data_IF_957878748267
#
_entry.id   IF_957878748267
#
_cell.length_a   1.000
_cell.length_b   1.000
_cell.length_c   1.000
_cell.angle_alpha   90.00
_cell.angle_beta   90.00
_cell.angle_gamma   90.00
#
_symmetry.space_group_name_H-M   'P 1'
#
loop_
_entity.id
_entity.type
_entity.pdbx_description
1 polymer ?
#
# COMPACT_ATOMS: atom_id res chain seq x y z
N UNK A 1 13.32 26.08 35.08
CA UNK A 1 14.90 26.85 34.47
C UNK A 1 15.18 28.24 35.14
N UNK A 2 15.93 28.07 35.85
CA UNK A 2 16.30 29.40 36.66
C UNK A 2 17.03 30.85 35.57
N UNK A 3 18.17 29.46 35.09
CA UNK A 3 18.81 29.99 33.94
C UNK A 3 19.53 29.61 32.93
N UNK A 4 19.48 30.29 31.28
CA UNK A 4 20.00 29.66 30.41
C UNK A 4 21.70 29.48 30.76
N UNK A 5 22.75 28.37 30.06
CA UNK A 5 23.61 28.98 29.99
C UNK A 5 24.25 29.43 29.13
N UNK A 6 24.43 30.30 28.39
CA UNK A 6 24.91 30.79 26.75
C UNK A 6 26.62 30.68 26.53
N UNK A 7 27.22 30.73 27.65
CA UNK A 7 28.79 30.41 27.39
C UNK A 7 29.09 29.40 28.31
N UNK A 8 29.57 28.37 28.09
CA UNK A 8 30.27 27.72 28.50
C UNK A 8 31.64 27.96 29.48
N UNK A 9 31.67 27.74 30.97
CA UNK A 9 32.84 28.01 31.45
C UNK A 9 34.13 27.79 30.63
N UNK A 10 34.89 29.09 31.19
CA UNK A 10 36.17 28.70 30.70
C UNK A 10 36.64 28.60 29.24
N UNK A 11 35.03 28.71 28.59
CA UNK A 11 35.18 28.96 26.60
C UNK A 11 36.41 29.25 26.32
N UNK A 12 36.73 30.64 26.62
CA UNK A 12 38.04 30.98 25.58
C UNK A 12 39.50 30.14 25.85
N UNK A 13 39.66 28.66 26.62
CA UNK A 13 40.64 28.31 27.17
C UNK A 13 41.18 28.07 28.36
N UNK A 14 42.46 27.77 28.68
CA UNK A 14 43.18 27.48 29.99
C UNK A 14 42.29 26.10 30.76
N UNK A 15 42.53 25.13 29.98
CA UNK A 15 41.73 23.79 30.31
C UNK A 15 42.95 22.58 29.86
N UNK A 16 42.85 21.81 31.08
CA UNK A 16 44.00 20.21 30.71
C UNK A 16 42.93 19.16 31.01
N UNK A 17 42.53 18.17 30.58
CA UNK A 17 41.58 17.46 30.31
C UNK A 17 42.11 16.47 31.68
N UNK A 18 41.21 16.34 32.80
CA UNK A 18 41.34 14.68 34.07
C UNK A 18 41.39 13.77 32.98
N UNK A 19 42.48 13.13 33.42
CA UNK A 19 42.30 11.91 32.59
C UNK A 19 41.14 10.52 33.31
N UNK A 20 40.58 9.61 32.94
CA UNK A 20 39.99 8.54 32.90
C UNK A 20 40.38 7.72 34.33
N UNK A 21 41.34 7.60 33.80
CA UNK A 21 42.13 5.91 34.93
C UNK A 21 42.36 6.38 36.03
N UNK A 22 42.47 5.51 37.15
CA UNK A 22 43.34 6.03 38.59
C UNK A 22 44.68 6.62 38.50
N UNK A 23 45.22 7.59 38.54
CA UNK A 23 46.41 8.34 38.41
C UNK A 23 47.63 7.81 39.78
N UNK A 24 48.74 6.78 39.89
CA UNK A 24 49.43 6.03 40.45
C UNK A 24 50.00 7.59 41.54
N UNK A 25 49.99 8.48 40.90
CA UNK A 25 50.67 9.80 41.44
C UNK A 25 49.88 10.76 42.32
N UNK A 26 48.72 9.66 42.30
CA UNK A 26 47.32 10.69 43.49
C UNK A 26 46.44 11.51 42.89
N UNK A 27 47.06 11.92 41.54
CA UNK A 27 46.56 12.96 40.77
C UNK A 27 45.21 13.16 40.19
N UNK A 28 44.32 14.18 40.57
CA UNK A 28 42.75 13.45 40.19
C UNK A 28 42.60 13.03 38.80
N UNK A 29 41.69 11.95 38.77
CA UNK A 29 41.00 11.51 37.67
C UNK A 29 39.12 11.31 37.63
N UNK A 30 38.69 11.22 36.81
CA UNK A 30 37.32 10.87 36.51
C UNK A 30 36.80 9.96 37.68
N UNK A 31 37.60 8.88 37.61
CA UNK A 31 37.13 7.73 38.07
C UNK A 31 37.63 7.93 40.54
N UNK A 32 38.38 8.56 40.45
CA UNK A 32 38.93 9.23 41.77
C UNK A 32 38.17 10.29 42.40
N UNK A 33 37.98 11.32 41.36
CA UNK A 33 38.03 12.65 41.93
C UNK A 33 39.40 12.99 42.61
N UNK A 34 38.96 13.94 42.82
CA UNK A 34 40.24 14.94 44.01
C UNK A 34 40.32 13.74 45.54
N UNK A 35 41.37 13.50 45.21
CA UNK A 35 41.51 12.08 46.26
C UNK A 35 42.43 12.94 47.86
N UNK A 36 43.04 12.02 48.76
CA UNK A 36 43.11 12.48 49.79
C UNK A 36 44.58 13.37 49.96
N UNK A 37 45.11 13.24 49.03
CA UNK A 37 46.43 14.24 48.66
C UNK A 37 46.12 15.63 48.84
N UNK A 38 44.64 16.01 48.28
CA UNK A 38 43.91 17.65 47.99
C UNK A 38 43.22 17.75 49.15
N UNK A 39 43.54 17.32 50.28
CA UNK A 39 42.52 17.69 51.74
C UNK A 39 43.79 17.61 52.62
N UNK A 40 45.18 17.68 52.54
CA UNK A 40 46.16 17.26 53.10
C UNK A 40 46.59 19.11 53.46
N UNK A 41 46.81 19.38 54.81
CA UNK A 41 47.19 20.65 54.86
C UNK A 41 48.63 20.83 54.14
N UNK A 42 48.31 22.23 53.21
CA UNK A 42 49.47 22.33 52.24
C UNK A 42 50.56 22.97 53.04
N UNK A 43 50.85 23.29 54.14
CA UNK A 43 51.24 24.40 55.08
C UNK A 43 52.56 23.54 55.90
N UNK A 44 51.73 22.19 55.95
CA UNK A 44 52.79 21.21 56.72
C UNK A 44 52.96 19.90 55.86
N UNK A 45 52.53 19.54 54.93
CA UNK A 45 52.35 18.15 54.14
C UNK A 45 52.96 18.14 53.10
N UNK A 46 54.70 17.56 52.46
CA UNK A 46 54.91 18.18 51.61
C UNK A 46 53.76 17.46 50.02
N UNK A 47 53.52 16.21 50.78
CA UNK A 47 52.68 15.37 49.60
C UNK A 47 51.08 16.01 49.18
N UNK A 48 50.85 17.36 50.03
CA UNK A 48 49.68 18.20 49.77
C UNK A 48 49.27 18.51 48.15
N UNK A 49 48.56 18.14 47.39
CA UNK A 49 47.84 19.18 46.02
C UNK A 49 47.08 20.08 45.91
N UNK A 50 47.48 21.07 45.37
CA UNK A 50 46.99 21.84 45.02
C UNK A 50 45.67 21.92 44.13
N UNK A 51 44.22 22.38 44.02
CA UNK A 51 43.36 21.92 43.26
C UNK A 51 44.04 23.06 41.81
N UNK A 52 43.78 22.05 40.59
CA UNK A 52 45.00 22.90 39.70
C UNK A 52 44.06 23.64 39.00
N UNK A 53 43.77 25.06 38.73
CA UNK A 53 43.07 25.62 37.97
C UNK A 53 43.03 25.31 36.64
N UNK A 54 43.85 24.49 35.41
CA UNK A 54 43.09 24.20 34.08
C UNK A 54 42.42 23.22 33.91
N UNK A 55 42.66 21.91 35.21
CA UNK A 55 41.76 21.10 35.31
C UNK A 55 40.65 21.00 36.34
N UNK A 56 39.91 22.08 36.52
CA UNK A 56 38.81 22.60 37.20
C UNK A 56 38.49 23.26 36.20
N UNK A 57 38.97 24.43 35.81
CA UNK A 57 38.33 25.16 34.39
C UNK A 57 37.72 24.10 33.08
N UNK A 58 38.76 22.70 33.14
CA UNK A 58 38.21 22.09 31.95
C UNK A 58 36.87 21.15 32.35
N UNK A 59 37.08 20.50 34.02
CA UNK A 59 36.16 19.65 34.34
C UNK A 59 34.06 20.77 34.27
N UNK A 60 34.56 22.30 34.56
CA UNK A 60 33.67 22.76 34.92
C UNK A 60 33.27 23.13 33.15
N UNK A 61 33.73 23.40 32.09
CA UNK A 61 33.80 23.44 31.10
C UNK A 61 33.06 22.46 30.27
N UNK A 62 33.30 21.06 30.48
CA UNK A 62 33.23 19.66 30.13
C UNK A 62 31.02 20.17 30.58
N UNK A 63 30.94 19.97 32.05
CA UNK A 63 29.39 20.12 32.32
C UNK A 63 28.54 21.06 31.56
N UNK A 64 29.87 22.37 31.71
CA UNK A 64 28.33 23.64 31.49
C UNK A 64 27.81 23.68 30.00
N UNK A 65 28.99 22.86 29.14
CA UNK A 65 28.79 23.02 27.52
C UNK A 65 27.93 21.66 27.33
N UNK A 66 27.73 20.35 28.19
CA UNK A 66 26.91 19.66 27.87
C UNK A 66 25.90 19.93 28.41
N UNK A 67 25.54 20.70 29.69
CA UNK A 67 24.09 21.54 29.53
C UNK A 67 23.56 22.22 28.53
N UNK A 68 24.80 23.58 28.14
CA UNK A 68 24.55 24.13 26.95
C UNK A 68 23.67 23.52 25.70
N UNK A 69 24.20 22.16 25.66
CA UNK A 69 23.70 21.77 24.36
C UNK A 69 22.51 20.84 24.50
N UNK A 70 22.69 20.02 25.95
CA UNK A 70 20.89 19.85 26.32
C UNK A 70 20.18 20.98 26.13
N UNK A 71 19.95 22.32 26.81
CA UNK A 71 19.39 23.12 26.59
C UNK A 71 18.95 23.87 25.20
N UNK A 72 19.72 23.73 24.53
CA UNK A 72 19.62 24.51 23.41
C UNK A 72 19.59 23.34 22.29
N UNK A 73 19.76 21.84 22.32
CA UNK A 73 19.36 20.91 21.17
C UNK A 73 18.23 19.65 21.59
N UNK A 74 17.92 19.76 23.15
CA UNK A 74 16.96 19.12 23.31
C UNK A 74 17.48 17.16 23.57
N UNK A 75 18.55 17.08 22.77
CA UNK A 75 18.83 15.41 22.48
C UNK A 75 19.96 15.43 22.52
N UNK A 76 20.98 14.56 22.64
CA UNK A 76 22.48 14.51 23.16
C UNK A 76 22.95 14.00 21.85
N UNK A 77 24.26 14.41 21.08
CA UNK A 77 24.74 14.31 19.56
C UNK A 77 25.17 12.47 20.36
N UNK A 78 25.36 11.79 18.88
CA UNK A 78 25.39 10.48 18.67
C UNK A 78 27.02 10.63 19.43
N UNK A 79 27.27 9.57 20.54
CA UNK A 79 28.79 9.21 20.85
C UNK A 79 29.40 8.35 19.62
N UNK A 80 30.29 8.75 18.88
CA UNK A 80 31.33 7.94 17.77
C UNK A 80 32.16 7.30 19.01
N UNK A 81 32.53 5.71 18.19
CA UNK A 81 33.64 5.22 18.63
C UNK A 81 34.68 6.19 19.23
N UNK A 82 35.24 7.45 18.28
CA UNK A 82 36.24 8.07 18.85
C UNK A 82 36.11 8.52 20.21
N UNK A 83 35.03 9.62 20.25
CA UNK A 83 34.47 9.77 21.68
C UNK A 83 34.54 8.71 22.99
N UNK A 84 34.49 7.70 22.63
CA UNK A 84 34.16 6.49 23.75
C UNK A 84 35.25 5.83 23.65
N UNK A 85 36.59 6.24 23.35
CA UNK A 85 37.97 5.13 23.61
C UNK A 85 38.11 4.52 22.36
N UNK A 86 37.21 4.24 21.27
CA UNK A 86 37.74 3.92 20.27
C UNK A 86 37.24 2.41 20.08
N UNK A 87 36.18 2.30 21.29
CA UNK A 87 34.82 1.23 20.85
C UNK A 87 33.60 2.33 21.04
N UNK A 88 32.65 0.54 20.04
CA UNK A 88 31.39 1.89 19.65
C UNK A 88 30.34 2.02 20.98
N UNK A 89 29.72 2.88 21.22
CA UNK A 89 29.10 3.08 22.86
C UNK A 89 27.80 2.74 22.55
N UNK A 90 27.46 1.55 23.59
CA UNK A 90 26.37 0.94 23.90
C UNK A 90 24.73 1.78 24.39
N UNK A 91 24.28 2.37 23.11
CA UNK A 91 23.01 2.60 24.17
C UNK A 91 21.82 1.61 24.24
N UNK A 92 20.91 2.23 25.12
CA UNK A 92 19.77 1.37 25.67
C UNK A 92 18.35 1.77 24.33
N UNK A 93 17.57 0.72 24.61
CA UNK A 93 16.15 1.02 23.92
C UNK A 93 15.71 2.24 24.43
N UNK A 94 15.09 2.71 23.49
CA UNK A 94 14.36 4.13 23.23
C UNK A 94 15.13 5.18 23.62
N UNK A 95 16.52 5.07 24.28
CA UNK A 95 17.76 6.25 24.22
C UNK A 95 17.81 7.11 22.43
N UNK A 96 17.64 8.39 23.00
CA UNK A 96 17.40 9.44 21.76
C UNK A 96 19.04 9.70 21.79
N UNK A 97 19.03 10.10 20.31
CA UNK A 97 20.33 10.52 19.63
C UNK A 97 20.24 11.64 18.50
N UNK A 98 20.82 12.96 18.20
CA UNK A 98 21.11 13.18 17.30
C UNK A 98 22.24 12.69 16.62
N UNK A 99 22.35 12.63 14.84
CA UNK A 99 23.06 12.50 14.02
C UNK A 99 22.77 12.67 12.40
N UNK A 100 23.82 13.74 12.49
CA UNK A 100 23.74 14.53 10.88
C UNK A 100 22.22 15.04 10.48
N UNK A 101 22.03 16.19 11.52
CA UNK A 101 20.97 16.55 11.93
C UNK A 101 19.50 16.32 11.73
N UNK A 102 19.66 14.99 12.27
CA UNK A 102 18.34 14.14 12.58
C UNK A 102 18.37 13.72 13.65
N UNK A 103 17.24 13.53 14.46
CA UNK A 103 16.95 13.01 15.79
C UNK A 103 16.82 11.55 15.32
N UNK A 104 17.54 10.49 16.19
CA UNK A 104 17.02 9.06 16.23
C UNK A 104 16.81 8.34 17.58
N UNK A 105 16.13 7.59 17.83
CA UNK A 105 15.52 6.85 18.46
C UNK A 105 15.93 5.26 18.49
N UNK A 106 16.62 4.81 19.48
CA UNK A 106 17.16 3.51 19.56
C UNK A 106 16.07 2.41 19.44
N UNK A 107 16.01 1.09 18.86
CA UNK A 107 14.74 0.72 18.80
C UNK A 107 15.12 -1.01 19.69
N UNK A 108 16.28 -1.25 20.61
CA UNK A 108 17.08 -2.30 20.17
C UNK A 108 17.73 -1.85 21.96
N UNK A 109 17.63 -2.65 22.99
CA UNK A 109 19.15 -2.66 24.20
C UNK A 109 20.33 -2.87 23.20
N UNK A 110 21.29 -2.73 24.18
CA UNK A 110 22.91 -2.80 23.40
C UNK A 110 23.08 -2.28 22.35
N UNK A 111 22.67 -1.24 22.07
CA UNK A 111 22.42 -0.89 20.17
C UNK A 111 24.13 0.03 20.14
N UNK A 112 24.92 -0.48 19.42
CA UNK A 112 26.23 0.02 19.28
C UNK A 112 26.24 0.11 17.54
N UNK A 113 25.13 -0.03 17.05
CA UNK A 113 25.26 0.10 15.07
C UNK A 113 24.80 1.71 15.11
N UNK A 114 25.43 2.23 14.14
CA UNK A 114 25.05 3.46 13.45
C UNK A 114 23.81 4.16 13.28
N UNK A 115 23.30 5.30 14.23
CA UNK A 115 22.07 5.69 13.25
C UNK A 115 21.62 5.51 11.70
N UNK A 116 22.32 5.30 10.64
CA UNK A 116 21.94 4.81 9.52
C UNK A 116 20.53 3.41 9.71
N UNK A 117 21.45 2.74 10.38
CA UNK A 117 20.88 1.02 10.58
C UNK A 117 19.29 1.19 10.86
N UNK A 118 18.49 1.16 9.84
CA UNK A 118 17.36 1.06 9.91
C UNK A 118 16.26 -0.14 10.77
N UNK A 119 17.28 -1.37 11.12
CA UNK A 119 16.65 -2.33 11.65
C UNK A 119 16.57 -2.17 13.47
N UNK A 120 17.34 -1.15 14.00
CA UNK A 120 18.19 -0.73 15.37
C UNK A 120 18.05 0.66 15.55
N UNK A 121 17.59 1.11 14.62
CA UNK A 121 17.72 2.99 14.73
C UNK A 121 15.94 3.48 14.14
N UNK A 122 15.17 4.26 15.11
CA UNK A 122 14.08 4.79 13.98
C UNK A 122 14.58 6.15 13.95
N UNK A 123 14.26 7.14 12.47
CA UNK A 123 14.14 8.37 12.55
C UNK A 123 13.07 9.03 13.37
N UNK A 124 12.93 10.29 14.34
CA UNK A 124 12.24 10.81 14.56
C UNK A 124 12.32 12.28 14.07
N UNK A 125 10.55 11.48 13.13
CA UNK A 125 9.86 12.68 11.98
C UNK A 125 9.07 13.39 12.39
N UNK A 126 10.22 14.93 13.24
CA UNK A 126 8.65 15.45 13.39
C UNK A 126 8.38 16.26 12.56
N UNK A 127 7.25 15.47 12.12
CA UNK A 127 6.61 16.05 10.72
C UNK A 127 5.41 16.70 11.67
N UNK A 128 5.46 18.18 11.19
CA UNK A 128 4.62 19.69 11.47
C UNK A 128 3.95 19.30 9.78
N UNK A 129 3.70 18.02 8.96
CA UNK A 129 2.64 17.41 8.49
C UNK A 129 1.35 17.37 9.32
N UNK A 130 0.28 17.81 9.11
CA UNK A 130 -1.25 17.29 9.32
C UNK A 130 -0.84 15.79 8.61
N UNK A 131 -0.10 14.60 8.21
CA UNK A 131 -0.60 13.86 6.98
C UNK A 131 0.03 12.68 7.83
N UNK A 132 -0.14 12.13 8.92
CA UNK A 132 -0.68 11.08 9.01
C UNK A 132 -2.52 11.47 8.70
N UNK A 133 -2.68 11.62 7.61
CA UNK A 133 -4.15 11.59 7.26
C UNK A 133 -5.32 10.54 7.64
N UNK A 134 -4.32 9.58 8.43
CA UNK A 134 -5.03 7.96 8.15
C UNK A 134 -5.92 7.31 6.44
N UNK A 135 -5.59 8.19 5.77
CA UNK A 135 -5.62 8.24 4.08
C UNK A 135 -4.16 7.39 3.86
N UNK A 136 -4.15 6.38 2.86
CA UNK A 136 -3.17 5.87 1.85
C UNK A 136 -2.99 6.67 0.87
N UNK A 137 -1.37 7.39 1.12
CA UNK A 137 -0.71 8.30 0.37
C UNK A 137 -0.81 7.85 -0.86
N UNK A 138 -1.61 7.72 -2.22
CA UNK A 138 -2.05 6.43 -3.07
C UNK A 138 -0.59 6.87 -4.31
N UNK A 139 -0.39 8.40 -4.52
CA UNK A 139 0.65 8.80 -5.45
C UNK A 139 1.53 8.49 -5.06
N UNK A 140 2.20 8.81 -3.85
CA UNK A 140 3.63 8.27 -3.34
C UNK A 140 3.62 6.85 -2.89
N UNK A 141 2.81 5.83 -2.92
CA UNK A 141 2.92 4.30 -2.95
C UNK A 141 3.01 3.52 -4.32
N UNK A 142 2.50 4.18 -5.82
CA UNK A 142 2.08 4.01 -6.78
C UNK A 142 3.79 4.64 -7.46
N UNK A 143 4.14 5.47 -6.82
CA UNK A 143 5.94 5.49 -7.21
C UNK A 143 6.84 4.97 -6.96
N UNK A 144 6.34 4.67 -5.16
CA UNK A 144 6.92 3.51 -4.66
C UNK A 144 7.26 1.81 -5.52
N UNK A 145 6.12 1.76 -5.58
CA UNK A 145 5.73 0.21 -6.99
C UNK A 145 6.63 0.54 -7.77
N UNK A 146 6.71 1.33 -8.48
CA UNK A 146 7.32 1.58 -9.70
C UNK A 146 8.81 1.04 -9.49
N UNK A 147 8.93 1.93 -8.40
CA UNK A 147 10.26 1.62 -8.75
C UNK A 147 10.82 0.66 -7.93
N UNK A 148 10.31 0.03 -6.76
CA UNK A 148 11.04 -1.24 -6.53
C UNK A 148 10.69 -2.16 -7.08
N UNK A 149 10.52 -2.46 -8.58
CA UNK A 149 10.78 -3.15 -9.82
C UNK A 149 9.74 -4.43 -9.97
N UNK A 150 9.76 -5.33 -10.75
CA UNK A 150 8.69 -6.06 -11.15
C UNK A 150 8.24 -7.16 -10.27
N UNK A 151 9.32 -7.47 -9.03
CA UNK A 151 8.78 -8.37 -7.99
C UNK A 151 7.89 -8.09 -6.79
N UNK A 152 8.22 -6.88 -6.83
CA UNK A 152 7.14 -5.93 -5.75
C UNK A 152 6.05 -5.70 -6.49
N UNK A 153 5.91 -5.64 -7.38
CA UNK A 153 4.73 -4.76 -8.58
C UNK A 153 3.46 -6.33 -8.52
N UNK A 154 4.19 -7.45 -8.72
CA UNK A 154 3.97 -8.67 -8.57
C UNK A 154 2.65 -8.71 -7.07
N UNK A 155 3.87 -8.74 -6.10
CA UNK A 155 3.08 -8.96 -5.07
C UNK A 155 2.24 -7.79 -4.49
N UNK A 156 2.84 -7.05 -4.82
CA UNK A 156 1.72 -5.75 -4.96
C UNK A 156 0.05 -6.63 -5.04
N UNK A 157 0.09 -6.84 -6.72
CA UNK A 157 -1.32 -7.22 -6.97
C UNK A 157 -1.89 -8.28 -6.23
N UNK A 158 -0.97 -9.26 -5.96
CA UNK A 158 -1.80 -10.40 -5.43
C UNK A 158 -2.35 -10.08 -4.19
N UNK A 159 -1.90 -9.13 -2.85
CA UNK A 159 -2.16 -8.64 -1.94
C UNK A 159 -3.53 -8.29 -2.25
N UNK A 160 -4.32 -7.66 -3.03
CA UNK A 160 -5.63 -6.88 -3.97
C UNK A 160 -5.84 -7.93 -4.56
N UNK A 161 -6.16 -9.19 -4.58
CA UNK A 161 -6.67 -10.21 -4.61
C UNK A 161 -6.55 -10.31 -6.80
N UNK A 162 -5.17 -9.85 -7.38
CA UNK A 162 -5.25 -10.05 -8.52
C UNK A 162 -4.34 -11.23 -8.87
N UNK A 163 -4.54 -12.47 -9.50
CA UNK A 163 -4.09 -13.51 -9.39
C UNK A 163 -3.79 -13.39 -10.96
N UNK A 164 -2.33 -13.77 -11.34
CA UNK A 164 -2.09 -13.70 -13.36
C UNK A 164 -0.99 -12.38 -13.78
N UNK A 165 -0.41 -12.73 -14.68
CA UNK A 165 0.42 -12.12 -15.50
C UNK A 165 -0.24 -10.94 -15.83
N UNK A 166 -0.15 -10.01 -15.65
CA UNK A 166 -0.91 -8.81 -16.61
C UNK A 166 0.45 -8.86 -18.12
N UNK A 167 -0.25 -8.92 -19.69
CA UNK A 167 0.65 -8.54 -20.28
C UNK A 167 0.81 -7.12 -20.48
N UNK A 168 1.57 -6.56 -20.39
CA UNK A 168 1.87 -4.49 -20.39
C UNK A 168 1.21 -4.60 -22.04
N UNK A 169 -0.10 -4.24 -21.86
CA UNK A 169 -0.42 -3.12 -22.81
C UNK A 169 -0.32 -2.10 -22.28
N UNK A 170 0.56 -0.78 -23.07
CA UNK A 170 0.63 0.54 -22.73
C UNK A 170 -0.76 0.75 -23.06
N UNK A 171 -1.41 2.75 -22.74
CA UNK A 171 -2.53 2.70 -22.80
C UNK A 171 -2.84 3.15 -24.50
N UNK A 172 -2.07 2.62 -25.38
CA UNK A 172 -2.34 2.74 -26.81
C UNK A 172 -2.33 1.12 -27.23
N UNK A 173 -2.74 0.51 -26.73
CA UNK A 173 -2.81 -1.21 -26.89
C UNK A 173 -1.52 -1.35 -27.32
N UNK A 174 -0.80 -1.02 -27.71
CA UNK A 174 0.62 -1.14 -28.19
C UNK A 174 1.38 -2.62 -27.41
N UNK A 175 1.96 -3.44 -28.22
CA UNK A 175 2.36 -4.58 -27.85
C UNK A 175 4.17 -4.13 -27.35
N UNK A 176 4.46 -4.16 -26.01
CA UNK A 176 5.62 -3.94 -25.28
C UNK A 176 6.54 -4.72 -25.54
N UNK A 177 6.54 -6.25 -25.94
CA UNK A 177 7.05 -6.89 -26.06
C UNK A 177 7.16 -8.33 -27.55
N UNK A 178 8.25 -8.17 -28.18
CA UNK A 178 7.78 -9.31 -29.19
C UNK A 178 7.40 -11.31 -28.93
N UNK A 179 6.71 -11.65 -30.00
CA UNK A 179 6.31 -12.63 -29.86
C UNK A 179 7.03 -13.67 -30.00
N UNK A 180 7.22 -14.61 -29.32
CA UNK A 180 8.02 -15.83 -29.25
C UNK A 180 7.27 -17.18 -29.90
N UNK A 181 7.65 -17.53 -30.91
CA UNK A 181 7.09 -18.56 -31.86
C UNK A 181 7.59 -20.15 -31.02
N UNK A 182 7.44 -20.12 -29.98
CA UNK A 182 7.82 -21.61 -29.00
C UNK A 182 7.59 -22.86 -29.53
N UNK A 183 6.38 -23.10 -30.65
CA UNK A 183 6.26 -24.17 -31.03
C UNK A 183 6.05 -24.35 -32.79
N UNK A 184 6.14 -25.26 -33.06
CA UNK A 184 6.01 -25.51 -34.20
C UNK A 184 4.43 -25.55 -34.68
N UNK A 185 4.67 -24.36 -35.87
CA UNK A 185 2.73 -24.44 -36.27
C UNK A 185 2.49 -25.88 -37.14
N UNK A 186 2.07 -26.66 -36.30
CA UNK A 186 1.33 -28.05 -37.17
C UNK A 186 0.05 -27.60 -37.46
N UNK A 187 -0.39 -26.93 -38.36
CA UNK A 187 -1.46 -27.06 -39.09
C UNK A 187 -2.07 -28.25 -39.69
N UNK A 188 -2.82 -28.96 -38.94
CA UNK A 188 -3.59 -30.10 -39.96
C UNK A 188 -4.24 -29.71 -40.49
N UNK A 189 -4.34 -28.46 -40.77
CA UNK A 189 -5.65 -27.54 -42.02
C UNK A 189 -4.83 -26.98 -42.71
N UNK A 190 -5.13 -27.10 -44.26
CA UNK A 190 -4.51 -26.36 -45.29
C UNK A 190 -4.42 -25.43 -45.52
N UNK A 191 -3.55 -24.66 -45.86
CA UNK A 191 -2.82 -22.47 -45.42
C UNK A 191 -4.21 -22.22 -46.70
N UNK A 192 -4.98 -21.21 -46.02
CA UNK A 192 -6.02 -20.73 -47.52
C UNK A 192 -5.69 -19.40 -47.06
N UNK A 193 -5.17 -18.96 -47.94
CA UNK A 193 -5.10 -17.66 -48.67
C UNK A 193 -6.58 -17.14 -49.45
N UNK A 194 -7.27 -16.31 -48.75
CA UNK A 194 -8.23 -15.42 -49.57
C UNK A 194 -8.43 -13.80 -49.96
N UNK A 195 -9.11 -13.38 -50.25
CA UNK A 195 -9.00 -12.27 -50.95
C UNK A 195 -9.42 -11.37 -50.14
N UNK A 196 -8.94 -10.18 -49.94
CA UNK A 196 -9.89 -9.61 -49.14
C UNK A 196 -11.16 -8.96 -49.43
N UNK A 197 -12.09 -8.53 -48.72
CA UNK A 197 -13.72 -8.22 -48.37
C UNK A 197 -14.26 -8.95 -48.72
N UNK A 198 -14.24 -10.32 -50.11
CA UNK A 198 -15.19 -11.24 -50.56
C UNK A 198 -14.78 -12.31 -49.82
N UNK A 199 -13.82 -12.58 -49.11
CA UNK A 199 -13.22 -14.32 -48.45
C UNK A 199 -13.15 -15.56 -49.57
N UNK A 200 -13.25 -15.13 -51.02
CA UNK A 200 -13.13 -15.88 -52.00
C UNK A 200 -11.52 -16.24 -51.95
N UNK A 201 -11.62 -17.57 -52.35
CA UNK A 201 -10.59 -18.60 -52.24
C UNK A 201 -9.40 -18.51 -53.23
N UNK A 202 -8.09 -17.90 -53.07
CA UNK A 202 -7.49 -17.68 -54.23
C UNK A 202 -6.34 -18.83 -54.41
N UNK A 203 -5.85 -19.53 -53.02
CA UNK A 203 -5.17 -20.73 -52.89
C UNK A 203 -5.67 -21.79 -51.90
N UNK A 204 -5.25 -23.10 -51.95
CA UNK A 204 -5.46 -24.12 -50.83
C UNK A 204 -4.43 -25.10 -50.97
N UNK A 205 -3.13 -24.41 -50.31
CA UNK A 205 -2.50 -25.45 -50.04
C UNK A 205 -2.39 -26.61 -49.13
N UNK A 206 -2.78 -28.12 -49.87
CA UNK A 206 -2.84 -29.00 -48.68
C UNK A 206 -1.86 -30.47 -49.04
N UNK A 207 -1.25 -30.45 -47.85
CA UNK A 207 -0.65 -31.97 -48.48
C UNK A 207 0.89 -31.70 -48.26
N UNK A 208 1.22 -30.55 -48.65
CA UNK A 208 2.56 -30.15 -48.44
C UNK A 208 3.26 -30.00 -47.26
N UNK A 209 4.67 -30.36 -47.08
CA UNK A 209 5.43 -29.97 -46.24
C UNK A 209 6.21 -28.83 -46.37
N UNK A 210 6.32 -27.44 -46.00
CA UNK A 210 6.81 -26.18 -46.02
C UNK A 210 7.70 -26.02 -45.21
N UNK A 211 9.25 -26.19 -45.41
CA UNK A 211 9.98 -26.00 -44.47
C UNK A 211 10.75 -24.23 -44.86
N UNK A 212 10.86 -23.79 -43.89
CA UNK A 212 11.05 -22.39 -43.40
C UNK A 212 12.19 -22.37 -42.14
N UNK A 213 13.24 -22.47 -42.99
CA UNK A 213 14.62 -22.65 -41.82
C UNK A 213 15.38 -21.48 -41.86
N UNK A 214 15.66 -20.85 -40.33
CA UNK A 214 16.74 -19.84 -40.32
C UNK A 214 17.77 -20.24 -41.04
N UNK A 215 18.10 -18.75 -42.38
CA UNK A 215 19.25 -18.52 -42.81
C UNK A 215 19.03 -19.32 -44.14
N UNK A 216 18.26 -19.89 -44.58
CA UNK A 216 17.99 -20.99 -45.55
C UNK A 216 17.07 -20.73 -46.94
N UNK A 217 15.51 -20.21 -46.49
CA UNK A 217 14.73 -20.28 -47.35
C UNK A 217 13.63 -19.28 -47.00
N UNK A 218 13.33 -18.41 -48.64
CA UNK A 218 11.96 -17.63 -48.55
C UNK A 218 11.65 -18.86 -49.39
N UNK A 219 10.38 -18.59 -49.00
CA UNK A 219 8.98 -19.62 -49.68
C UNK A 219 8.51 -18.51 -50.92
N UNK A 220 8.68 -18.66 -52.37
CA UNK A 220 8.65 -18.19 -52.91
C UNK A 220 7.21 -19.17 -53.83
N UNK A 221 6.65 -18.19 -53.73
CA UNK A 221 5.27 -18.16 -54.39
C UNK A 221 5.21 -17.47 -55.95
N UNK A 222 5.35 -18.32 -56.83
CA UNK A 222 5.25 -17.89 -58.48
C UNK A 222 4.11 -18.52 -58.65
N UNK A 223 3.31 -17.41 -59.43
CA UNK A 223 2.11 -17.62 -60.20
C UNK A 223 1.20 -17.53 -59.51
N UNK A 224 0.20 -16.46 -59.30
CA UNK A 224 -0.84 -16.30 -59.03
C UNK A 224 -1.83 -15.57 -60.13
N UNK A 225 -2.87 -16.24 -60.74
CA UNK A 225 -3.72 -15.82 -61.95
C UNK A 225 -4.69 -14.85 -60.88
N UNK A 226 -4.66 -13.51 -61.40
CA UNK A 226 -5.72 -12.94 -60.56
C UNK A 226 -5.23 -11.27 -60.39
N UNK A 227 -5.46 -9.92 -60.62
CA UNK A 227 -5.03 -8.81 -60.69
C UNK A 227 -4.86 -8.18 -59.14
N UNK A 228 -3.51 -8.96 -58.98
CA UNK A 228 -2.76 -8.37 -57.99
C UNK A 228 -1.83 -8.06 -58.52
N UNK A 229 -1.35 -6.51 -58.13
CA UNK A 229 0.00 -5.71 -58.87
C UNK A 229 1.02 -6.55 -58.84
N UNK A 230 1.97 -6.58 -60.00
CA UNK A 230 2.80 -7.17 -60.19
C UNK A 230 4.00 -6.89 -59.14
N UNK A 231 3.85 -7.67 -58.32
CA UNK A 231 4.76 -8.34 -56.92
C UNK A 231 5.20 -9.48 -56.19
N UNK A 232 6.03 -9.69 -56.91
CA UNK A 232 6.60 -11.27 -55.33
C UNK A 232 6.28 -10.49 -54.08
N UNK A 233 5.47 -11.66 -53.68
CA UNK A 233 5.99 -11.48 -52.37
C UNK A 233 6.76 -12.75 -51.66
N UNK A 234 7.71 -12.04 -50.34
CA UNK A 234 8.36 -13.08 -49.76
C UNK A 234 8.04 -12.89 -48.08
N UNK A 235 7.76 -14.13 -47.58
CA UNK A 235 7.98 -14.52 -46.27
C UNK A 235 9.10 -14.78 -45.44
N UNK A 236 9.81 -14.11 -45.11
CA UNK A 236 11.00 -14.00 -44.65
C UNK A 236 11.26 -14.06 -43.07
N UNK A 237 11.93 -15.69 -42.88
CA UNK A 237 12.21 -15.59 -41.01
C UNK A 237 13.63 -15.16 -40.65
N UNK A 238 13.48 -13.71 -40.21
CA UNK A 238 14.76 -12.88 -40.04
C UNK A 238 15.40 -13.09 -38.80
N UNK A 239 14.57 -14.15 -37.62
CA UNK A 239 14.88 -14.44 -36.28
C UNK A 239 14.07 -15.58 -36.23
N UNK A 240 14.28 -16.20 -34.95
CA UNK A 240 14.06 -17.04 -34.89
C UNK A 240 12.12 -17.06 -33.86
N UNK A 241 12.11 -16.02 -34.02
CA UNK A 241 10.94 -14.81 -33.21
C UNK A 241 10.15 -14.28 -34.54
N UNK A 242 10.64 -14.40 -35.57
CA UNK A 242 9.94 -13.41 -36.65
C UNK A 242 10.09 -13.70 -37.49
N UNK A 243 8.62 -13.39 -37.95
CA UNK A 243 7.98 -13.43 -39.54
C UNK A 243 7.67 -12.37 -40.24
N UNK A 244 8.41 -11.78 -41.33
CA UNK A 244 8.13 -10.84 -42.18
C UNK A 244 7.67 -11.19 -43.27
N UNK A 245 6.38 -10.46 -43.66
CA UNK A 245 6.03 -10.15 -44.95
C UNK A 245 6.57 -9.38 -45.78
N UNK A 246 7.70 -9.20 -46.95
CA UNK A 246 8.44 -8.34 -47.74
C UNK A 246 7.45 -8.45 -48.72
N UNK A 247 7.21 -7.01 -49.61
CA UNK A 247 6.62 -6.82 -50.71
C UNK A 247 7.77 -6.55 -51.75
N UNK A 248 8.64 -7.89 -52.50
CA UNK A 248 9.71 -7.19 -52.91
C UNK A 248 9.59 -6.13 -54.14
N UNK A 249 8.40 -5.65 -54.85
CA UNK A 249 8.41 -4.55 -55.85
C UNK A 249 8.92 -3.55 -55.15
N UNK A 250 8.52 -2.58 -53.99
CA UNK A 250 8.78 -1.65 -53.27
C UNK A 250 10.20 -1.97 -51.78
N UNK A 251 10.36 -2.40 -51.58
CA UNK A 251 10.82 -3.16 -50.31
C UNK A 251 10.28 -3.28 -49.09
N UNK A 252 8.81 -2.80 -49.08
CA UNK A 252 8.22 -2.38 -47.97
C UNK A 252 7.88 -3.81 -47.30
N UNK A 253 8.19 -3.54 -46.08
CA UNK A 253 8.25 -5.08 -44.49
C UNK A 253 6.43 -5.04 -44.12
N UNK A 254 6.35 -6.18 -44.04
CA UNK A 254 5.03 -6.61 -42.84
C UNK A 254 5.22 -7.15 -41.99
N UNK A 255 5.12 -6.73 -40.34
CA UNK A 255 5.30 -7.89 -39.09
C UNK A 255 3.58 -8.51 -39.57
N UNK A 256 3.93 -9.65 -39.82
CA UNK A 256 2.94 -10.79 -39.15
C UNK A 256 2.28 -11.50 -38.07
N UNK A 257 0.90 -11.23 -37.54
CA UNK A 257 0.65 -11.58 -36.32
C UNK A 257 -0.55 -12.85 -36.86
N UNK A 258 -0.40 -14.09 -36.02
CA UNK A 258 -1.29 -14.62 -35.80
C UNK A 258 -2.88 -14.98 -35.23
N UNK A 259 -3.30 -15.15 -35.93
CA UNK A 259 -4.97 -15.12 -35.72
C UNK A 259 -5.36 -15.97 -34.14
N UNK A 260 -4.49 -16.91 -33.79
CA UNK A 260 -4.34 -17.88 -32.39
C UNK A 260 -3.75 -17.09 -31.35
N UNK A 261 -2.76 -15.85 -31.82
CA UNK A 261 -2.50 -14.85 -31.09
C UNK A 261 -3.50 -13.14 -30.67
N UNK A 262 -4.73 -13.28 -31.16
CA UNK A 262 -5.73 -12.59 -31.28
C UNK A 262 -6.58 -12.55 -30.43
N UNK A 263 -6.62 -13.90 -29.54
CA UNK A 263 -7.13 -14.26 -28.17
C UNK A 263 -5.96 -13.28 -27.39
N UNK A 264 -6.21 -12.15 -26.50
CA UNK A 264 -5.55 -11.65 -25.75
C UNK A 264 -5.75 -12.94 -24.42
N UNK A 265 -4.41 -13.57 -24.04
CA UNK A 265 -4.82 -14.70 -22.70
C UNK A 265 -3.98 -13.38 -21.92
N UNK A 266 -5.62 -12.91 -21.37
CA UNK A 266 -5.14 -11.63 -20.02
C UNK A 266 -6.85 -11.86 -19.49
N UNK A 267 -6.85 -13.13 -18.56
CA UNK A 267 -7.86 -12.88 -17.82
C UNK A 267 -7.46 -12.32 -16.85
N UNK A 268 -7.89 -11.31 -15.99
CA UNK A 268 -7.58 -11.07 -14.18
C UNK A 268 -9.06 -11.93 -13.74
N UNK A 269 -8.85 -12.44 -13.18
CA UNK A 269 -9.26 -13.51 -12.18
C UNK A 269 -10.69 -14.48 -13.40
N UNK A 270 -10.33 -14.74 -14.40
CA UNK A 270 -10.91 -14.95 -15.52
C UNK A 270 -11.95 -14.51 -16.93
N UNK A 271 -11.63 -12.95 -16.07
CA UNK A 271 -12.39 -11.74 -16.84
C UNK A 271 -12.23 -11.54 -17.86
N UNK A 272 -12.35 -11.62 -19.18
CA UNK A 272 -11.99 -10.76 -20.55
C UNK A 272 -12.26 -8.91 -20.63
N UNK A 273 -11.33 -9.00 -20.82
CA UNK A 273 -11.30 -7.09 -21.42
C UNK A 273 -12.27 -6.73 -22.17
N UNK A 274 -12.90 -5.39 -21.82
CA UNK A 274 -13.67 -4.73 -22.47
C UNK A 274 -13.21 -4.32 -23.74
N UNK A 275 -13.95 -3.54 -24.56
CA UNK A 275 -13.45 -2.88 -25.85
C UNK A 275 -12.42 -2.24 -25.70
N UNK A 276 -12.19 -1.10 -25.11
CA UNK A 276 -11.37 -0.76 -24.31
C UNK A 276 -10.20 -0.91 -23.59
N UNK A 277 -10.41 -2.66 -23.54
CA UNK A 277 -8.88 -3.20 -22.44
C UNK A 277 -9.17 -2.86 -21.39
N UNK A 278 -10.25 -2.60 -20.61
CA UNK A 278 -10.00 -2.82 -19.31
C UNK A 278 -10.60 -3.68 -18.71
N UNK A 279 -10.01 -4.36 -18.07
CA UNK A 279 -10.96 -5.84 -16.77
C UNK A 279 -11.64 -5.13 -15.64
N UNK A 280 -13.07 -5.05 -15.69
CA UNK A 280 -13.33 -4.96 -14.14
C UNK A 280 -13.17 -6.23 -13.39
N UNK A 281 -12.51 -6.10 -12.23
CA UNK A 281 -12.30 -6.86 -11.41
C UNK A 281 -13.01 -6.71 -10.13
N UNK A 282 -13.64 -7.37 -9.59
CA UNK A 282 -14.15 -6.72 -8.35
C UNK A 282 -13.52 -7.62 -7.32
N UNK A 283 -12.83 -6.28 -6.76
CA UNK A 283 -12.53 -6.22 -5.50
C UNK A 283 -13.36 -6.36 -4.65
N UNK A 284 -13.70 -7.35 -4.06
CA UNK A 284 -14.64 -7.55 -2.84
C UNK A 284 -15.54 -6.00 -2.76
N UNK A 285 -17.23 -6.17 -3.15
CA UNK A 285 -17.99 -5.20 -3.04
C UNK A 285 -18.46 -4.81 -1.70
N UNK A 286 -17.84 -3.82 -0.82
CA UNK A 286 -18.30 -3.44 0.12
C UNK A 286 -19.65 -2.89 0.25
N UNK A 287 -20.42 -3.86 1.10
CA UNK A 287 -21.93 -3.83 1.03
C UNK A 287 -22.01 -2.94 2.36
N UNK A 288 -22.12 -1.24 1.91
CA UNK A 288 -22.46 -0.60 3.28
C UNK A 288 -23.71 -0.60 3.71
N UNK A 289 -24.40 -1.39 4.69
CA UNK A 289 -25.93 -1.26 5.50
C UNK A 289 -26.32 0.21 5.36
N UNK A 290 -27.85 0.37 5.23
CA UNK A 290 -28.01 2.09 5.34
C UNK A 290 -29.35 1.93 5.94
N UNK A 291 -29.54 3.10 6.87
CA UNK A 291 -31.12 3.08 7.73
C UNK A 291 -31.37 4.19 8.21
N UNK A 292 -32.75 4.62 8.13
CA UNK A 292 -33.50 5.58 9.20
C UNK A 292 -33.71 5.44 10.69
N UNK A 293 -32.48 6.29 11.19
CA UNK A 293 -33.15 6.27 12.79
C UNK A 293 -34.10 6.57 13.35
N UNK A 294 -35.22 7.38 12.60
CA UNK A 294 -36.25 7.98 13.09
C UNK A 294 -37.38 6.85 14.01
N UNK A 295 -38.18 7.56 14.77
CA UNK A 295 -39.16 7.20 15.74
C UNK A 295 -39.90 6.11 14.84
N UNK A 296 -40.35 6.53 13.66
CA UNK A 296 -40.72 5.16 12.49
C UNK A 296 -39.38 5.25 11.39
N UNK A 297 -39.34 4.06 11.79
CA UNK A 297 -37.61 4.07 11.16
C UNK A 297 -37.37 2.56 10.25
N UNK A 298 -35.84 2.42 9.59
CA UNK A 298 -35.73 1.29 8.86
C UNK A 298 -34.14 0.97 8.94
N UNK A 299 -33.90 -0.20 8.53
CA UNK A 299 -32.45 -0.50 8.46
C UNK A 299 -32.73 -1.91 6.89
N UNK A 300 -31.97 -1.40 5.96
CA UNK A 300 -31.83 -2.46 5.24
C UNK A 300 -30.18 -3.19 4.99
N UNK A 301 -30.13 -4.23 4.43
CA UNK A 301 -28.76 -5.37 4.56
C UNK A 301 -28.82 -4.61 2.78
N UNK A 302 -27.33 -4.16 2.74
CA UNK A 302 -27.18 -4.04 1.11
C UNK A 302 -26.81 -5.31 0.79
N UNK A 303 -26.31 -6.06 1.00
CA UNK A 303 -25.67 -7.48 0.82
C UNK A 303 -26.49 -8.29 0.35
N UNK A 304 -27.58 -8.51 1.07
CA UNK A 304 -28.49 -9.79 1.52
C UNK A 304 -30.03 -8.80 0.63
N UNK A 305 -30.26 -7.24 0.45
CA UNK A 305 -31.48 -6.85 0.33
C UNK A 305 -32.82 -6.96 1.62
N UNK A 306 -32.23 -7.74 2.93
CA UNK A 306 -33.11 -7.58 3.60
C UNK A 306 -33.15 -6.58 4.34
N UNK A 307 -34.39 -6.12 4.55
CA UNK A 307 -35.20 -4.72 5.33
C UNK A 307 -35.95 -5.25 6.51
N UNK A 308 -35.76 -4.43 7.21
CA UNK A 308 -36.47 -4.37 9.01
C UNK A 308 -36.94 -3.10 9.28
N UNK A 309 -37.87 -3.08 9.51
CA UNK A 309 -38.89 -1.47 9.78
C UNK A 309 -39.04 -1.25 10.88
N UNK A 310 -39.48 -0.40 11.52
CA UNK A 310 -40.19 -0.39 13.24
C UNK A 310 -40.88 1.01 12.70
N UNK A 311 -41.80 1.17 14.05
CA UNK A 311 -42.76 1.96 14.52
C UNK A 311 -43.54 2.13 15.66
N UNK A 312 -44.41 3.00 15.46
CA UNK A 312 -45.21 3.19 16.70
C UNK A 312 -46.82 3.78 15.68
N UNK A 313 -47.88 3.26 15.81
CA UNK A 313 -49.17 3.91 15.42
C UNK A 313 -50.35 3.63 15.99
N UNK A 314 -51.32 4.25 15.46
CA UNK A 314 -52.36 4.01 16.12
C UNK A 314 -53.50 2.70 15.97
N UNK A 315 -53.94 2.21 16.91
CA UNK A 315 -54.71 0.69 16.66
C UNK A 315 -55.69 0.61 15.46
N UNK A 316 -56.28 -0.06 15.00
CA UNK A 316 -57.06 -0.33 14.10
C UNK A 316 -57.24 0.54 12.96
N UNK A 317 -56.04 1.07 12.57
CA UNK A 317 -55.77 2.27 11.73
C UNK A 317 -54.88 1.67 10.92
N UNK A 318 -54.32 2.39 9.52
CA UNK A 318 -53.63 1.65 8.45
C UNK A 318 -52.26 2.33 8.51
N UNK A 319 -51.70 1.93 9.21
CA UNK A 319 -49.87 1.80 9.48
C UNK A 319 -49.18 2.42 8.17
N UNK A 320 -48.72 2.76 7.42
CA UNK A 320 -47.74 3.00 6.37
C UNK A 320 -45.93 2.91 7.02
N UNK A 321 -45.55 1.96 6.20
CA UNK A 321 -43.73 1.83 6.05
C UNK A 321 -43.18 2.91 5.93
N UNK A 322 -42.32 3.43 6.70
CA UNK A 322 -41.58 4.40 6.32
C UNK A 322 -40.65 4.22 4.85
N UNK A 323 -40.47 2.86 4.44
CA UNK A 323 -40.56 2.53 2.68
C UNK A 323 -40.82 1.51 2.32
N UNK A 324 -41.30 1.73 1.58
CA UNK A 324 -42.05 0.35 0.73
C UNK A 324 -40.92 -0.92 0.66
N UNK A 325 -41.38 -1.94 0.93
CA UNK A 325 -40.61 -3.39 0.54
C UNK A 325 -40.85 -3.70 -1.11
N UNK A 326 -39.46 -3.65 -1.33
CA UNK A 326 -39.15 -4.13 -3.00
C UNK A 326 -40.05 -5.19 -3.68
N UNK A 327 -39.94 -6.37 -3.29
CA UNK A 327 -40.52 -7.12 -3.12
C UNK A 327 -42.00 -7.76 -2.02
N UNK A 328 -41.85 -8.29 -0.89
CA UNK A 328 -42.89 -8.52 -0.10
C UNK A 328 -42.39 -8.39 1.61
N UNK A 329 -43.31 -7.79 2.63
CA UNK A 329 -43.27 -7.79 3.28
C UNK A 329 -43.32 -9.26 3.99
N UNK A 330 -42.69 -9.80 4.87
CA UNK A 330 -42.66 -11.29 4.84
C UNK A 330 -42.88 -11.85 6.43
N UNK A 331 -42.91 -10.61 7.28
CA UNK A 331 -43.16 -10.84 8.77
C UNK A 331 -43.57 -9.69 9.22
N UNK A 332 -44.96 -9.15 10.48
CA UNK A 332 -45.26 -8.26 10.82
C UNK A 332 -45.62 -8.75 12.50
N UNK A 333 -44.83 -8.04 13.67
CA UNK A 333 -44.82 -7.98 15.00
C UNK A 333 -45.47 -6.65 15.56
N UNK A 334 -46.58 -7.03 16.62
CA UNK A 334 -47.42 -5.76 16.96
C UNK A 334 -47.20 -6.20 18.48
N UNK A 335 -47.34 -5.16 19.22
CA UNK A 335 -47.38 -5.05 20.75
C UNK A 335 -48.55 -3.48 20.79
N UNK A 336 -49.42 -3.82 21.96
CA UNK A 336 -49.83 -2.65 22.60
C UNK A 336 -49.09 -1.82 23.35
N UNK A 337 -49.21 -0.37 23.62
CA UNK A 337 -48.45 0.20 24.17
C UNK A 337 -49.21 0.95 25.57
N UNK A 338 -50.38 1.37 25.58
CA UNK A 338 -51.01 2.17 26.39
C UNK A 338 -52.52 1.87 26.95
N UNK A 339 -52.19 0.21 26.63
CA UNK A 339 -53.41 0.01 27.57
C UNK A 339 -53.18 -1.67 27.04
N UNK A 340 -54.56 -2.35 27.99
CA UNK A 340 -54.52 -3.82 28.18
C UNK A 340 -55.86 -4.53 28.15
N UNK A 341 -56.38 -4.05 26.48
CA UNK A 341 -57.44 -4.46 26.00
C UNK A 341 -58.11 -6.40 25.98
N UNK A 342 -59.36 -6.91 26.32
CA UNK A 342 -59.29 -8.13 25.88
C UNK A 342 -59.19 -8.37 24.27
N UNK A 343 -59.05 -9.71 23.96
CA UNK A 343 -59.03 -10.62 23.13
C UNK A 343 -57.24 -10.12 22.32
N UNK A 344 -56.70 -11.13 21.80
CA UNK A 344 -56.06 -11.42 21.18
C UNK A 344 -55.57 -10.17 19.93
N UNK A 345 -54.47 -9.30 19.70
CA UNK A 345 -54.26 -9.08 18.41
C UNK A 345 -53.77 -9.26 17.31
N UNK A 346 -54.63 -9.45 16.02
CA UNK A 346 -54.32 -10.00 14.65
C UNK A 346 -53.47 -8.51 13.60
N UNK A 347 -52.74 -8.85 12.70
CA UNK A 347 -52.45 -8.14 11.46
C UNK A 347 -53.11 -8.54 10.53
N UNK A 348 -53.87 -7.39 10.02
CA UNK A 348 -54.85 -7.29 8.55
C UNK A 348 -54.26 -6.47 7.48
N UNK A 349 -54.40 -6.37 6.42
CA UNK A 349 -54.42 -5.84 5.10
C UNK A 349 -52.90 -6.14 4.88
N UNK A 350 -52.00 -6.64 5.02
CA UNK A 350 -49.97 -6.78 4.64
C UNK A 350 -50.30 -6.86 3.05
N UNK A 351 -49.44 -5.42 2.93
CA UNK A 351 -49.19 -5.14 1.42
C UNK A 351 -47.61 -5.09 1.59
N UNK A 352 -46.76 -4.55 0.91
CA UNK A 352 -45.63 -4.11 0.86
C UNK A 352 -44.95 -2.41 1.48
N UNK A 353 -46.42 -1.67 1.04
CA UNK A 353 -46.53 -0.66 1.60
C UNK A 353 -47.28 -0.62 3.21
N UNK A 354 -47.92 -1.10 3.59
CA UNK A 354 -48.96 -0.78 5.01
C UNK A 354 -49.20 -2.30 5.54
N UNK A 355 -49.80 -2.37 6.79
CA UNK A 355 -50.55 -2.86 7.54
C UNK A 355 -51.61 -2.58 8.08
N UNK A 356 -52.40 -3.58 8.69
CA UNK A 356 -53.38 -2.61 9.88
C UNK A 356 -53.63 -3.25 11.41
N UNK A 357 -52.85 -2.95 12.42
CA UNK A 357 -53.22 -3.75 13.60
C UNK A 357 -54.44 -4.30 13.44
N UNK A 358 -55.15 -4.71 14.06
CA UNK A 358 -56.09 -5.47 14.42
C UNK A 358 -56.69 -6.08 15.54
N UNK A 359 -57.21 -5.40 16.45
CA UNK A 359 -58.26 -5.52 17.72
C UNK A 359 -59.56 -5.40 18.14
N UNK A 360 -60.33 -6.20 18.57
CA UNK A 360 -61.79 -6.23 18.23
C UNK A 360 -62.16 -5.10 19.33
N UNK A 361 -61.91 -5.28 20.50
CA UNK A 361 -62.04 -4.24 21.79
C UNK A 361 -61.41 -3.32 22.03
N UNK A 362 -60.75 -2.30 20.64
CA UNK A 362 -59.29 -1.79 20.53
C UNK A 362 -60.50 -0.44 19.96
N UNK A 363 -60.33 0.61 21.29
CA UNK A 363 -61.03 1.63 20.56
C UNK A 363 -59.79 2.78 20.35
N UNK A 364 -60.68 4.28 19.93
CA UNK A 364 -59.87 5.31 19.85
C UNK A 364 -59.13 6.00 20.89
N UNK A 365 -57.56 5.66 20.39
CA UNK A 365 -56.82 6.34 21.34
C UNK A 365 -55.79 5.05 22.13
N UNK A 366 -56.04 4.23 21.67
CA UNK A 366 -55.08 2.45 21.73
C UNK A 366 -53.51 2.62 20.69
N UNK A 367 -52.78 2.96 20.94
CA UNK A 367 -51.47 2.68 20.18
C UNK A 367 -50.69 1.30 20.40
N UNK A 368 -50.07 1.11 19.32
CA UNK A 368 -49.13 -0.07 18.88
C UNK A 368 -47.84 0.53 18.93
N UNK A 369 -46.58 -0.94 19.57
CA UNK A 369 -45.52 -0.09 18.60
C UNK A 369 -45.40 -1.73 17.71
N UNK A 370 -44.61 -1.47 16.83
CA UNK A 370 -44.17 -2.63 15.64
C UNK A 370 -43.12 -2.92 15.19
N UNK A 371 -42.75 -3.83 14.12
CA UNK A 371 -41.80 -4.25 13.86
C UNK A 371 -42.09 -4.92 12.48
N UNK A 372 -41.39 -4.87 11.68
CA UNK A 372 -41.58 -5.46 10.67
C UNK A 372 -40.63 -5.93 9.47
N UNK A 373 -40.41 -7.19 8.93
CA UNK A 373 -39.04 -7.43 8.12
C UNK A 373 -39.72 -8.26 6.80
N UNK A 374 -38.68 -7.66 5.81
CA UNK A 374 -39.07 -8.19 4.40
C UNK A 374 -37.91 -7.80 3.10
N UNK A 375 -37.70 -8.06 2.03
CA UNK A 375 -37.07 -7.52 1.15
C UNK A 375 -37.42 -7.17 -0.56
#
# INVERSE_FOLDING_TARGET
MENFIKTPFASIGDRDAIPDPIQSTGDVSMTTGYGYDYERDQTSDINAKNIERQKMNWLFYIITQALNEYQSLGVPDFITSALNGGAAYSYKKSAMVRYDGTIYISLVDNNEALPTDNTKWSELIMSNSTSFDGYLKTENLLSEIKDKGTASQKTSRENIGIEGDIAYRDKDNKFTKPNTFDNYLISNLSLRICAPNDKKLICDISGAYVDLTYKTTFARIRSVSGNLVDGSYHFLVNSPNELILEDTSNKKQYTTYNTGNLTPVLSVNNNKPDANGNVKVSTGTTYSNSASKSTNGWFRDSSTGVIRQWGIGALNTTINFPMAFPTACTSIQVAILNSDPDDAMSVHDRTSTSFKPYNYWGNSGMSVIWGADGY
#
